data_IF_226568382100
#
_entry.id   IF_226568382100
#
_cell.length_a   1.000
_cell.length_b   1.000
_cell.length_c   1.000
_cell.angle_alpha   90.00
_cell.angle_beta   90.00
_cell.angle_gamma   90.00
#
_symmetry.space_group_name_H-M   'P 1'
#
loop_
_entity.id
_entity.type
_entity.pdbx_description
1 polymer ?
#
# COMPACT_ATOMS: atom_id res chain seq x y z
N UNK A 1 11.06 1.56 -21.83
CA UNK A 1 9.97 1.08 -20.54
C UNK A 1 10.05 1.49 -19.30
N UNK A 2 8.47 2.40 -19.94
CA UNK A 2 8.06 2.94 -18.48
C UNK A 2 8.32 1.94 -16.96
N UNK A 3 8.74 2.92 -16.18
CA UNK A 3 9.49 2.40 -15.16
C UNK A 3 9.24 3.54 -14.31
N UNK A 4 9.19 2.82 -12.51
CA UNK A 4 8.85 4.13 -11.48
C UNK A 4 10.60 4.44 -11.59
N UNK A 5 10.91 5.58 -10.84
CA UNK A 5 12.06 6.55 -10.36
C UNK A 5 11.46 7.00 -9.25
N UNK A 6 12.64 6.99 -8.20
CA UNK A 6 12.71 7.70 -6.72
C UNK A 6 13.76 8.97 -7.09
N UNK A 7 12.82 9.91 -6.89
CA UNK A 7 13.91 11.46 -6.79
C UNK A 7 13.83 12.17 -5.40
N UNK A 8 15.10 12.26 -4.62
CA UNK A 8 15.69 12.83 -3.75
C UNK A 8 15.94 13.79 -3.87
N UNK A 9 15.60 14.99 -2.78
CA UNK A 9 16.22 16.31 -2.87
C UNK A 9 16.19 16.96 -1.95
N UNK A 10 16.92 18.37 -1.41
CA UNK A 10 16.72 19.10 -0.53
C UNK A 10 16.12 20.11 -0.85
N UNK A 11 15.06 20.44 -0.16
CA UNK A 11 14.26 21.51 -0.56
C UNK A 11 14.80 22.84 0.54
N UNK A 12 14.93 24.14 0.47
CA UNK A 12 15.83 25.23 0.80
C UNK A 12 14.74 26.42 0.65
N UNK A 13 13.16 26.09 -0.19
CA UNK A 13 12.73 27.16 -0.57
C UNK A 13 11.95 28.13 0.92
N UNK A 14 11.10 29.01 0.75
CA UNK A 14 10.66 29.92 2.35
C UNK A 14 9.03 29.11 2.65
N UNK A 15 8.84 28.43 1.77
CA UNK A 15 7.31 27.93 1.93
C UNK A 15 7.38 26.48 1.08
N UNK A 16 7.07 25.59 1.69
CA UNK A 16 6.50 24.07 1.38
C UNK A 16 5.33 23.81 0.97
N UNK A 17 3.95 24.42 1.15
CA UNK A 17 2.80 24.19 0.64
C UNK A 17 3.02 25.12 -0.92
N UNK A 18 3.45 25.79 -0.95
CA UNK A 18 3.56 26.41 -2.69
C UNK A 18 4.23 25.15 -3.50
N UNK A 19 5.17 24.57 -2.90
CA UNK A 19 6.00 23.60 -3.77
C UNK A 19 4.86 22.29 -4.19
N UNK A 20 4.33 22.30 -2.98
CA UNK A 20 3.35 21.14 -3.05
C UNK A 20 2.25 21.22 -4.44
N UNK A 21 1.43 22.50 -3.57
CA UNK A 21 0.17 23.21 -4.84
C UNK A 21 0.84 23.30 -6.16
N UNK A 22 2.00 24.03 -6.60
CA UNK A 22 2.30 24.03 -8.01
C UNK A 22 3.53 23.33 -8.38
N UNK A 23 3.95 22.30 -8.08
CA UNK A 23 4.72 20.82 -8.41
C UNK A 23 3.58 20.45 -9.91
N UNK A 24 4.38 19.92 -10.92
CA UNK A 24 3.54 19.64 -11.91
C UNK A 24 2.98 17.98 -11.77
N UNK A 25 1.36 17.66 -10.99
CA UNK A 25 0.87 16.73 -10.88
C UNK A 25 1.22 15.17 -11.66
N UNK A 26 1.97 15.75 -13.11
CA UNK A 26 2.17 15.00 -14.18
C UNK A 26 3.11 13.69 -13.81
N UNK A 27 3.12 12.75 -13.90
CA UNK A 27 3.36 11.54 -13.26
C UNK A 27 4.36 11.48 -12.56
N UNK A 28 3.85 12.40 -11.21
CA UNK A 28 4.19 11.72 -9.89
C UNK A 28 3.44 11.21 -9.41
N UNK A 29 3.37 9.93 -8.78
CA UNK A 29 3.25 8.84 -8.00
C UNK A 29 2.69 9.34 -6.60
N UNK A 30 3.67 9.55 -5.72
CA UNK A 30 4.00 10.08 -4.27
C UNK A 30 4.70 10.87 -4.18
N UNK A 31 4.99 11.59 -2.98
CA UNK A 31 5.27 13.07 -2.92
C UNK A 31 5.19 12.86 -1.45
N UNK A 32 6.68 12.80 -0.76
CA UNK A 32 6.89 13.37 0.91
C UNK A 32 7.75 14.04 1.04
N UNK A 33 7.67 15.13 2.10
CA UNK A 33 8.64 15.92 2.53
C UNK A 33 8.96 15.97 3.98
N UNK A 34 10.21 15.66 4.50
CA UNK A 34 10.83 15.16 5.71
C UNK A 34 11.75 15.46 5.94
N UNK A 35 11.33 16.86 7.06
CA UNK A 35 12.50 18.41 7.45
C UNK A 35 12.52 19.03 6.17
N UNK A 36 13.68 19.05 5.40
CA UNK A 36 14.42 19.60 3.92
C UNK A 36 14.48 18.55 3.01
N UNK A 37 14.11 17.02 3.23
CA UNK A 37 14.57 16.17 2.14
C UNK A 37 12.58 16.35 1.32
N UNK A 38 13.16 16.06 0.26
CA UNK A 38 11.95 15.72 -0.26
C UNK A 38 12.27 14.74 -1.15
N UNK A 39 11.29 13.52 -1.25
CA UNK A 39 11.38 12.58 -1.80
C UNK A 39 9.67 12.14 -2.46
N UNK A 40 10.12 11.72 -4.16
CA UNK A 40 9.10 11.51 -4.83
C UNK A 40 8.66 10.50 -5.61
N UNK A 41 7.74 9.53 -5.69
CA UNK A 41 7.72 8.30 -6.63
C UNK A 41 7.90 9.08 -8.02
N UNK A 42 8.17 9.31 -9.35
CA UNK A 42 7.58 9.70 -10.67
C UNK A 42 8.09 8.26 -11.66
N UNK A 43 7.05 8.53 -12.41
CA UNK A 43 7.12 8.23 -13.83
C UNK A 43 8.37 8.03 -14.73
N UNK A 44 8.94 7.15 -15.13
CA UNK A 44 10.58 7.38 -15.85
C UNK A 44 10.25 8.38 -17.19
N UNK A 45 9.15 8.22 -17.21
CA UNK A 45 8.91 9.04 -19.20
C UNK A 45 8.90 10.90 -18.48
N UNK A 46 8.38 11.19 -16.99
CA UNK A 46 8.32 12.57 -16.47
C UNK A 46 9.61 12.94 -15.40
N UNK A 47 10.30 12.33 -15.51
CA UNK A 47 11.63 12.32 -15.01
C UNK A 47 12.33 13.81 -14.97
N UNK A 48 12.49 14.12 -15.89
CA UNK A 48 12.79 15.64 -16.48
C UNK A 48 12.02 16.56 -16.30
N UNK A 49 10.86 16.74 -16.83
CA UNK A 49 10.17 17.72 -16.27
C UNK A 49 10.09 18.25 -15.12
N UNK A 50 10.01 16.89 -14.49
CA UNK A 50 9.93 16.81 -12.44
C UNK A 50 11.21 17.37 -11.97
N UNK A 51 12.55 16.86 -12.77
CA UNK A 51 13.39 17.41 -12.47
C UNK A 51 13.50 19.20 -12.70
N UNK A 52 13.40 19.38 -13.61
CA UNK A 52 13.26 21.29 -14.18
C UNK A 52 12.19 21.59 -13.02
N UNK A 53 10.98 20.86 -13.10
CA UNK A 53 10.31 22.18 -11.95
C UNK A 53 10.83 21.77 -10.57
N UNK A 54 11.15 21.00 -9.71
CA UNK A 54 11.41 20.95 -8.21
C UNK A 54 12.78 21.99 -8.40
N UNK A 55 14.24 22.22 -8.98
CA UNK A 55 15.11 23.18 -9.18
C UNK A 55 14.54 24.44 -9.17
N UNK A 56 13.39 24.64 -9.52
CA UNK A 56 12.95 26.28 -10.20
C UNK A 56 12.05 26.58 -8.45
N UNK A 57 11.53 25.38 -7.96
CA UNK A 57 10.98 25.38 -6.42
C UNK A 57 12.02 25.70 -5.42
N UNK A 58 13.83 25.75 -5.98
CA UNK A 58 14.55 25.17 -4.69
C UNK A 58 14.71 24.21 -4.33
N UNK A 59 14.70 23.11 -4.93
CA UNK A 59 14.93 22.32 -4.91
C UNK A 59 16.23 21.77 -5.24
N UNK A 60 17.47 21.23 -4.38
CA UNK A 60 19.17 21.22 -4.65
C UNK A 60 19.07 19.68 -4.69
N UNK A 61 20.31 19.61 -4.91
CA UNK A 61 20.77 17.98 -4.58
C UNK A 61 19.83 16.95 -5.11
N UNK A 62 19.36 17.24 -6.08
CA UNK A 62 18.52 15.96 -7.18
C UNK A 62 18.92 14.75 -7.53
N UNK A 63 18.92 14.01 -6.57
CA UNK A 63 19.82 12.73 -7.13
C UNK A 63 18.04 11.70 -7.74
N UNK A 64 19.16 10.77 -8.54
CA UNK A 64 17.46 10.05 -8.83
C UNK A 64 18.23 8.80 -8.62
N UNK A 65 17.36 7.95 -7.69
CA UNK A 65 17.10 6.04 -7.74
C UNK A 65 16.79 5.36 -7.93
N UNK A 66 17.13 4.28 -8.52
CA UNK A 66 16.48 3.63 -9.43
C UNK A 66 15.29 3.53 -8.17
N UNK A 67 13.90 2.75 -8.83
CA UNK A 67 12.84 2.37 -7.62
C UNK A 67 13.27 1.44 -7.86
N UNK A 68 13.93 0.52 -6.28
CA UNK A 68 13.94 -0.45 -6.33
C UNK A 68 12.37 -1.40 -5.84
N UNK A 69 11.81 -2.30 -6.60
CA UNK A 69 10.68 -3.07 -5.45
C UNK A 69 10.95 -3.51 -4.68
N UNK A 70 11.28 -2.48 -3.21
CA UNK A 70 11.51 -3.76 -1.90
C UNK A 70 10.23 -4.21 -1.56
N UNK A 71 10.00 -5.54 -1.59
CA UNK A 71 9.14 -6.10 -0.80
C UNK A 71 9.09 -6.04 0.23
N UNK A 72 7.52 -5.74 0.53
CA UNK A 72 7.18 -5.51 1.89
C UNK A 72 6.03 -6.74 2.29
N UNK A 73 6.11 -6.96 3.36
CA UNK A 73 5.23 -8.13 3.72
C UNK A 73 5.01 -8.13 5.46
N UNK A 74 4.79 -8.87 5.94
CA UNK A 74 3.78 -8.81 7.42
C UNK A 74 5.58 -9.04 8.34
N UNK A 75 5.36 -8.29 9.49
CA UNK A 75 6.44 -8.74 10.78
C UNK A 75 6.27 -10.35 11.51
N UNK A 76 4.71 -10.53 11.06
CA UNK A 76 4.50 -11.94 11.73
C UNK A 76 3.20 -12.47 11.37
N UNK A 77 2.68 -13.18 11.35
CA UNK A 77 1.08 -13.79 11.06
C UNK A 77 0.50 -12.89 11.88
N UNK A 78 -0.64 -12.45 11.27
CA UNK A 78 -1.40 -11.62 12.03
C UNK A 78 -3.28 -12.18 12.03
N UNK A 79 -3.94 -12.23 12.89
CA UNK A 79 -5.68 -12.42 12.58
C UNK A 79 -6.08 -11.55 13.34
N UNK A 80 -6.83 -11.27 12.44
CA UNK A 80 -8.33 -9.62 12.98
C UNK A 80 -9.42 -9.93 12.35
N UNK A 81 -10.19 -9.01 13.35
CA UNK A 81 -11.61 -9.60 13.36
C UNK A 81 -12.49 -8.66 13.00
N UNK A 82 -13.89 -8.20 12.32
CA UNK A 82 -14.41 -7.48 12.65
C UNK A 82 -15.35 -7.19 14.01
N UNK A 83 -15.85 -5.66 14.21
CA UNK A 83 -16.12 -5.47 15.48
C UNK A 83 -17.90 -6.44 15.92
N UNK A 84 -17.61 -7.40 15.10
CA UNK A 84 -19.27 -7.99 15.22
C UNK A 84 -18.81 -9.54 15.18
N UNK A 85 -17.68 -9.94 15.15
CA UNK A 85 -16.96 -11.09 14.92
C UNK A 85 -17.76 -12.13 13.86
N UNK A 86 -18.01 -11.47 12.46
CA UNK A 86 -18.78 -11.94 11.82
C UNK A 86 -18.15 -12.56 10.55
N UNK A 87 -16.81 -12.17 10.43
CA UNK A 87 -15.52 -12.59 9.49
C UNK A 87 -14.48 -12.31 10.63
N UNK A 88 -13.50 -13.14 9.91
CA UNK A 88 -11.92 -12.87 10.37
C UNK A 88 -10.91 -12.71 9.00
N UNK A 89 -10.23 -11.80 9.02
CA UNK A 89 -8.97 -12.15 8.17
C UNK A 89 -7.91 -12.76 8.31
N UNK A 90 -7.09 -13.40 8.03
CA UNK A 90 -5.90 -13.94 8.86
C UNK A 90 -4.45 -13.66 7.55
N UNK A 91 -3.88 -13.04 7.78
CA UNK A 91 -2.57 -12.67 7.10
C UNK A 91 -1.27 -13.03 7.72
N UNK A 92 -0.88 -13.40 6.49
CA UNK A 92 0.82 -14.63 7.06
C UNK A 92 2.00 -14.08 5.98
N UNK A 93 3.12 -13.94 6.64
CA UNK A 93 3.71 -13.27 5.85
C UNK A 93 4.66 -14.37 4.49
N UNK A 94 5.24 -13.37 3.87
CA UNK A 94 5.45 -14.11 2.09
C UNK A 94 6.52 -13.75 1.49
N UNK A 95 7.44 -14.93 0.93
CA UNK A 95 8.90 -14.47 0.13
C UNK A 95 8.45 -13.45 -0.74
N UNK A 96 9.64 -12.67 -1.01
CA UNK A 96 9.63 -11.44 -2.13
C UNK A 96 9.38 -12.21 -3.95
N UNK A 97 8.20 -11.61 -4.18
CA UNK A 97 7.87 -11.97 -5.58
C UNK A 97 6.34 -12.64 -5.54
N UNK A 98 6.20 -13.24 -4.16
CA UNK A 98 5.19 -14.02 -4.23
C UNK A 98 3.92 -13.55 -4.64
N UNK A 99 3.89 -12.13 -4.24
CA UNK A 99 2.97 -11.51 -4.65
C UNK A 99 1.51 -11.65 -2.98
N UNK A 100 0.09 -10.88 -3.26
CA UNK A 100 -0.65 -10.78 -2.70
C UNK A 100 -1.68 -12.22 -3.26
N UNK A 101 -1.79 -13.25 -1.83
CA UNK A 101 -2.49 -14.37 -2.51
C UNK A 101 -3.36 -15.28 -1.10
N UNK A 102 -4.55 -15.24 -2.07
CA UNK A 102 -5.71 -15.96 -1.13
C UNK A 102 -5.20 -17.45 -1.06
N UNK A 103 -5.12 -17.55 -0.07
CA UNK A 103 -4.89 -19.02 0.62
C UNK A 103 -6.36 -20.19 0.71
N UNK A 104 -7.26 -19.67 1.32
CA UNK A 104 -8.21 -19.62 1.60
C UNK A 104 -9.75 -19.21 1.52
N UNK A 105 -10.73 -19.37 1.47
CA UNK A 105 -12.01 -18.85 1.75
C UNK A 105 -13.07 -19.47 2.42
N UNK A 106 -12.80 -19.54 3.72
CA UNK A 106 -13.82 -20.35 4.44
C UNK A 106 -15.37 -19.91 4.62
N UNK A 107 -16.38 -20.53 5.03
CA UNK A 107 -17.92 -20.40 4.90
C UNK A 107 -18.62 -21.81 5.10
N UNK A 108 -19.02 -21.78 6.46
CA UNK A 108 -20.49 -22.67 6.59
C UNK A 108 -21.48 -22.33 5.62
N UNK A 109 -22.02 -21.65 5.10
CA UNK A 109 -23.40 -20.95 4.49
C UNK A 109 -22.99 -20.52 3.21
N UNK A 110 -23.74 -20.64 2.22
CA UNK A 110 -23.47 -20.01 0.53
C UNK A 110 -23.39 -18.63 1.04
N UNK A 111 -22.53 -18.33 0.32
CA UNK A 111 -21.91 -16.97 -0.15
C UNK A 111 -21.89 -16.47 -2.06
N UNK A 112 -22.78 -15.81 -2.28
CA UNK A 112 -22.75 -15.33 -3.84
C UNK A 112 -21.11 -15.14 -3.89
N UNK A 113 -20.65 -15.36 -5.79
CA UNK A 113 -19.85 -15.09 -6.26
C UNK A 113 -19.50 -13.69 -6.28
N UNK A 114 -20.58 -12.63 -6.19
CA UNK A 114 -20.06 -11.63 -6.16
C UNK A 114 -19.73 -11.08 -4.33
N UNK A 115 -20.26 -11.33 -3.73
CA UNK A 115 -19.65 -11.13 -2.39
C UNK A 115 -18.55 -11.51 -2.04
N UNK A 116 -18.28 -12.82 -2.95
CA UNK A 116 -16.46 -13.09 -2.69
C UNK A 116 -15.71 -11.85 -3.55
N UNK A 117 -16.14 -11.35 -4.34
CA UNK A 117 -14.79 -10.97 -4.71
C UNK A 117 -15.14 -9.41 -4.39
N UNK A 118 -16.07 -8.66 -4.07
CA UNK A 118 -15.94 -7.45 -3.27
C UNK A 118 -15.28 -7.71 -1.58
N UNK A 119 -15.24 -8.94 -0.92
CA UNK A 119 -14.48 -9.10 -0.30
C UNK A 119 -12.76 -9.05 -0.58
N UNK A 120 -12.86 -10.17 -1.56
CA UNK A 120 -11.48 -10.13 -2.04
C UNK A 120 -10.66 -8.80 -2.90
N UNK A 121 -11.58 -7.76 -3.40
CA UNK A 121 -11.28 -6.78 -3.75
C UNK A 121 -10.69 -5.98 -2.04
N UNK A 122 -11.82 -5.68 -1.29
CA UNK A 122 -11.83 -5.35 -0.25
C UNK A 122 -10.09 -5.17 0.75
N UNK A 123 -10.27 -6.92 0.71
CA UNK A 123 -8.78 -7.23 1.64
C UNK A 123 -7.27 -6.60 0.42
N UNK A 124 -7.49 -7.21 -0.48
CA UNK A 124 -6.31 -6.41 -1.50
C UNK A 124 -6.14 -4.99 -1.60
N UNK A 125 -7.28 -3.91 -1.25
CA UNK A 125 -7.42 -2.89 -1.12
C UNK A 125 -6.41 -2.33 -0.17
N UNK A 126 -6.98 -2.92 1.07
CA UNK A 126 -6.54 -2.08 1.95
C UNK A 126 -5.07 -2.35 2.20
N UNK A 127 -4.73 -4.19 1.70
CA UNK A 127 -3.06 -4.41 2.40
C UNK A 127 -2.05 -3.89 1.52
N UNK A 128 -2.79 -3.53 -0.28
CA UNK A 128 -1.90 -3.10 -1.13
C UNK A 128 -1.91 -1.31 -0.97
N UNK A 129 -2.67 -0.50 -0.41
CA UNK A 129 -2.64 0.26 0.38
C UNK A 129 -2.03 0.38 1.40
N UNK A 130 -1.63 -0.48 2.70
CA UNK A 130 -0.84 -0.19 3.54
C UNK A 130 0.54 -0.75 2.68
N UNK A 131 0.85 -0.67 1.69
CA UNK A 131 2.14 -0.66 0.92
C UNK A 131 3.11 -2.84 1.23
N UNK A 132 2.00 -3.08 1.50
CA UNK A 132 2.25 -4.55 1.26
C UNK A 132 2.21 -5.01 0.12
N UNK A 133 3.33 -5.93 -0.56
CA UNK A 133 3.77 -5.90 -1.92
C UNK A 133 3.79 -8.25 -1.57
N UNK A 134 3.93 -8.41 -0.32
CA UNK A 134 3.74 -10.29 -0.68
C UNK A 134 2.97 -10.68 0.31
N UNK A 135 2.39 -11.01 0.19
CA UNK A 135 1.49 -11.64 1.89
C UNK A 135 0.21 -12.97 1.31
N UNK A 136 -0.04 -13.87 2.48
CA UNK A 136 -1.10 -14.58 1.92
C UNK A 136 -1.66 -14.45 2.93
N UNK A 137 -2.78 -14.68 2.71
CA UNK A 137 -4.66 -14.19 3.27
C UNK A 137 -5.55 -15.62 3.37
N UNK A 138 -6.06 -15.52 4.28
CA UNK A 138 -7.49 -15.70 4.76
C UNK A 138 -8.82 -15.41 4.60
N UNK A 139 -9.61 -15.46 4.52
CA UNK A 139 -10.83 -15.36 5.08
C UNK A 139 -11.84 -16.31 5.65
N UNK A 140 -12.49 -15.70 6.59
CA UNK A 140 -13.18 -16.73 7.36
C UNK A 140 -14.53 -16.16 7.54
N UNK A 141 -15.75 -16.13 7.36
CA UNK A 141 -17.05 -15.87 7.23
C UNK A 141 -17.80 -16.70 8.42
N UNK A 142 -17.71 -16.51 9.45
CA UNK A 142 -18.22 -16.88 10.83
C UNK A 142 -19.98 -17.02 10.88
N UNK A 143 -20.56 -15.90 10.49
CA UNK A 143 -21.57 -15.78 10.61
C UNK A 143 -22.60 -15.42 9.55
N UNK A 144 -23.64 -15.28 9.40
CA UNK A 144 -24.50 -14.52 8.24
C UNK A 144 -24.67 -13.48 8.33
N UNK A 145 -24.28 -12.71 7.54
CA UNK A 145 -23.96 -11.29 7.08
C UNK A 145 -25.55 -10.91 6.59
N UNK A 146 -26.84 -10.19 7.12
CA UNK A 146 -27.44 -9.47 6.07
C UNK A 146 -28.26 -8.44 5.96
N UNK A 147 -27.74 -7.86 5.12
CA UNK A 147 -28.05 -6.13 4.37
C UNK A 147 -27.24 -5.19 5.02
N UNK A 148 -25.57 -5.63 5.31
CA UNK A 148 -24.83 -5.25 5.55
C UNK A 148 -23.75 -5.43 4.35
N UNK A 149 -22.83 -4.23 3.92
CA UNK A 149 -21.99 -4.14 3.07
C UNK A 149 -20.49 -4.77 3.56
N UNK A 150 -19.65 -5.99 3.09
CA UNK A 150 -19.06 -7.06 3.50
C UNK A 150 -17.72 -6.23 3.04
N UNK A 151 -17.56 -5.02 2.69
CA UNK A 151 -16.29 -4.01 2.34
C UNK A 151 -15.74 -3.65 3.67
N UNK A 152 -17.06 -2.89 4.71
CA UNK A 152 -16.67 -2.42 5.63
C UNK A 152 -16.27 -3.33 6.74
N UNK A 153 -16.60 -4.40 6.75
CA UNK A 153 -16.12 -5.45 8.18
C UNK A 153 -14.74 -6.22 7.42
N UNK A 154 -14.57 -6.50 6.43
CA UNK A 154 -12.96 -6.75 5.85
C UNK A 154 -12.41 -6.02 5.60
N UNK A 155 -12.99 -4.60 5.77
CA UNK A 155 -11.49 -3.61 5.77
C UNK A 155 -11.34 -3.15 7.54
N UNK A 156 -12.26 -3.65 8.43
CA UNK A 156 -11.86 -3.14 9.72
C UNK A 156 -11.06 -4.74 10.21
N UNK A 157 -11.73 -6.22 10.01
CA UNK A 157 -10.83 -7.10 9.61
C UNK A 157 -9.41 -7.43 9.14
N UNK A 158 -9.24 -6.34 8.09
CA UNK A 158 -7.50 -6.58 7.91
C UNK A 158 -7.06 -5.98 8.07
N UNK A 159 -7.49 -4.22 8.88
CA UNK A 159 -6.76 -3.48 9.48
C UNK A 159 -6.02 -3.95 11.06
N UNK A 160 -7.45 -4.52 11.56
CA UNK A 160 -6.94 -5.53 12.73
C UNK A 160 -5.89 -6.84 12.51
N UNK A 161 -5.84 -7.16 11.58
CA UNK A 161 -5.13 -8.31 10.58
C UNK A 161 -3.56 -7.34 10.95
N UNK A 162 -3.74 -6.79 10.32
CA UNK A 162 -2.50 -5.88 9.98
C UNK A 162 -1.56 -5.33 11.29
N UNK A 163 -2.49 -4.91 12.31
CA UNK A 163 -1.99 -4.63 13.57
C UNK A 163 -1.60 -5.48 14.49
N UNK A 164 -2.22 -7.03 14.46
CA UNK A 164 -2.11 -7.99 14.76
C UNK A 164 -0.52 -8.60 14.41
N UNK A 165 -0.31 -8.27 13.77
CA UNK A 165 1.15 -8.83 12.96
C UNK A 165 2.41 -8.21 12.89
N UNK A 166 1.90 -7.16 14.46
CA UNK A 166 3.55 -6.43 14.29
C UNK A 166 4.31 -5.68 13.50
N UNK A 167 3.21 -4.88 12.54
CA UNK A 167 3.30 -3.84 11.11
C UNK A 167 3.92 -5.35 9.75
N UNK A 168 4.67 -3.98 9.29
CA UNK A 168 4.64 -4.30 7.95
C UNK A 168 6.48 -4.34 7.59
N UNK A 169 7.32 -4.97 7.62
CA UNK A 169 8.76 -5.13 7.27
C UNK A 169 9.22 -5.06 5.91
N UNK A 170 10.15 -4.95 5.67
CA UNK A 170 11.28 -5.10 3.91
C UNK A 170 11.70 -6.54 3.69
N UNK A 171 11.33 -7.24 2.92
CA UNK A 171 11.65 -8.75 2.53
C UNK A 171 13.11 -8.07 2.30
N UNK A 172 14.17 -8.79 2.64
CA UNK A 172 15.21 -8.21 2.07
C UNK A 172 15.68 -9.75 1.27
N UNK A 173 15.99 -9.07 0.05
CA UNK A 173 16.53 -10.35 -0.81
C UNK A 173 18.35 -10.81 -0.73
N UNK A 174 18.09 -11.95 -0.13
CA UNK A 174 19.11 -13.03 0.16
C UNK A 174 20.43 -13.19 -1.18
#
# INVERSE_FOLDING_TARGET
MKHKVAISGSFSGPNAEHLFENIPNKGILQMALMGREITLQVLSENLDDVKKSLKNFGVNNITTLEWRKVGMTLSNSGRGEDDKKSLSVSLIPSALGEGLRMLAFVCQFDVGKSAIKEIESSVLDVISNAGITDAIYIVEIKKQIKGTDYADLVRIATLNAIFNAGGIEAIESM
#
